data_IF_826387321675
#
_entry.id   IF_826387321675
#
_cell.length_a   1.000
_cell.length_b   1.000
_cell.length_c   1.000
_cell.angle_alpha   90.00
_cell.angle_beta   90.00
_cell.angle_gamma   90.00
#
_symmetry.space_group_name_H-M   'P 1'
#
loop_
_entity.id
_entity.type
_entity.pdbx_description
1 polymer ?
#
# COMPACT_ATOMS: atom_id res chain seq x y z
N UNK A 1 -5.14 17.76 -44.88
CA UNK A 1 -4.04 16.91 -44.37
C UNK A 1 -4.78 15.64 -43.93
N UNK A 2 -5.18 14.47 -44.58
CA UNK A 2 -5.32 13.66 -44.17
C UNK A 2 -4.73 12.69 -43.06
N UNK A 3 -4.97 12.44 -41.97
CA UNK A 3 -4.39 12.05 -41.31
C UNK A 3 -3.93 10.29 -41.47
N UNK A 4 -2.68 10.05 -41.50
CA UNK A 4 -2.43 8.63 -42.22
C UNK A 4 -3.13 7.65 -41.57
N UNK A 5 -3.52 7.12 -42.47
CA UNK A 5 -4.67 5.82 -41.88
C UNK A 5 -3.77 4.32 -40.66
N UNK A 6 -2.35 4.39 -40.67
CA UNK A 6 -2.10 4.01 -39.48
C UNK A 6 -2.72 4.48 -38.67
N UNK A 7 -2.24 6.31 -38.23
CA UNK A 7 -2.81 7.03 -37.34
C UNK A 7 -4.16 6.71 -36.46
N UNK A 8 -4.91 6.40 -37.22
CA UNK A 8 -6.63 6.29 -37.01
C UNK A 8 -6.10 4.90 -36.46
N UNK A 9 -5.90 4.01 -37.29
CA UNK A 9 -5.84 2.15 -36.35
C UNK A 9 -5.23 2.53 -34.72
N UNK A 10 -4.34 3.65 -34.46
CA UNK A 10 -3.61 3.32 -33.61
C UNK A 10 -4.38 4.22 -32.72
N UNK A 11 -4.73 5.59 -32.87
CA UNK A 11 -5.96 6.29 -32.02
C UNK A 11 -7.16 5.84 -31.86
N UNK A 12 -7.32 4.57 -32.62
CA UNK A 12 -8.94 3.95 -32.74
C UNK A 12 -8.50 2.47 -31.33
N UNK A 13 -7.17 2.40 -31.15
CA UNK A 13 -7.32 1.33 -29.91
C UNK A 13 -7.54 2.22 -28.21
N UNK A 14 -8.23 1.28 -27.28
CA UNK A 14 -8.82 1.52 -26.21
C UNK A 14 -7.29 2.07 -25.38
N UNK A 15 -8.27 3.36 -24.61
CA UNK A 15 -6.57 3.36 -24.17
C UNK A 15 -5.65 2.64 -23.33
N UNK A 16 -6.39 1.40 -22.77
CA UNK A 16 -5.54 0.49 -21.92
C UNK A 16 -4.74 -0.33 -22.94
N UNK A 17 -5.64 -0.95 -23.99
CA UNK A 17 -4.53 -1.63 -24.91
C UNK A 17 -3.11 -1.00 -25.64
N UNK A 18 -3.65 0.58 -25.99
CA UNK A 18 -2.52 1.46 -26.28
C UNK A 18 -1.39 1.38 -25.01
N UNK A 19 -1.47 1.69 -23.89
CA UNK A 19 -0.56 1.53 -22.94
C UNK A 19 -0.22 -0.06 -23.10
N UNK A 20 -0.58 -1.00 -23.25
CA UNK A 20 0.14 -2.10 -22.55
C UNK A 20 1.17 -2.08 -24.01
N UNK A 21 0.58 -1.95 -25.00
CA UNK A 21 1.19 -2.36 -26.38
C UNK A 21 2.88 -1.34 -26.58
N UNK A 22 2.35 -0.20 -26.05
CA UNK A 22 3.67 0.70 -25.98
C UNK A 22 4.54 0.26 -25.25
N UNK A 23 4.33 -0.16 -23.42
CA UNK A 23 4.97 -0.74 -22.76
C UNK A 23 5.83 -1.76 -23.29
N UNK A 24 5.41 -2.80 -23.60
CA UNK A 24 6.13 -3.86 -24.60
C UNK A 24 6.99 -3.32 -25.89
N UNK A 25 6.17 -2.44 -26.31
CA UNK A 25 6.88 -2.23 -27.66
C UNK A 25 8.54 -1.40 -27.28
N UNK A 26 8.21 -0.22 -26.30
CA UNK A 26 9.35 0.29 -25.69
C UNK A 26 10.42 -0.54 -24.90
N UNK A 27 9.76 -1.89 -24.57
CA UNK A 27 10.89 -2.93 -23.32
C UNK A 27 11.39 -3.95 -24.66
N UNK A 28 10.42 -4.02 -25.55
CA UNK A 28 11.63 -4.69 -26.92
C UNK A 28 12.31 -4.42 -27.70
N UNK A 29 12.41 -2.36 -28.08
CA UNK A 29 13.25 -1.92 -28.62
C UNK A 29 14.30 -1.51 -27.29
N UNK A 30 13.87 -1.08 -26.50
CA UNK A 30 15.44 -1.33 -25.65
C UNK A 30 15.88 -2.07 -25.02
N UNK A 31 15.28 -3.83 -25.14
CA UNK A 31 16.00 -4.75 -25.14
C UNK A 31 17.42 -4.82 -26.50
N UNK A 32 16.68 -4.61 -27.72
CA UNK A 32 16.94 -5.04 -28.67
C UNK A 32 18.40 -3.41 -28.55
N UNK A 33 17.79 -2.38 -28.06
CA UNK A 33 18.96 -1.27 -28.39
C UNK A 33 20.53 -1.59 -27.38
N UNK A 34 20.16 -2.73 -26.34
CA UNK A 34 21.00 -2.83 -25.67
C UNK A 34 21.80 -4.40 -25.36
N UNK A 35 21.36 -5.37 -25.87
CA UNK A 35 21.93 -6.85 -26.39
C UNK A 35 21.64 -7.66 -24.97
N UNK A 36 21.50 -8.94 -25.35
CA UNK A 36 21.54 -9.91 -24.21
C UNK A 36 22.00 -10.04 -22.93
N UNK A 37 23.09 -9.89 -22.97
CA UNK A 37 23.74 -9.37 -21.69
C UNK A 37 23.17 -8.36 -20.30
N UNK A 38 22.74 -6.92 -21.07
CA UNK A 38 22.33 -6.19 -20.20
C UNK A 38 21.11 -5.96 -19.97
N UNK A 39 20.18 -6.89 -20.99
CA UNK A 39 18.58 -7.54 -20.70
C UNK A 39 18.57 -8.33 -19.91
N UNK A 40 19.45 -9.50 -19.94
CA UNK A 40 19.52 -10.29 -18.70
C UNK A 40 19.12 -9.79 -17.03
N UNK A 41 20.22 -8.70 -16.94
CA UNK A 41 20.77 -8.36 -15.92
C UNK A 41 19.57 -7.72 -15.47
N UNK A 42 18.50 -6.82 -15.88
CA UNK A 42 17.57 -6.11 -15.78
C UNK A 42 16.09 -6.96 -15.19
N UNK A 43 16.05 -8.17 -16.53
CA UNK A 43 15.24 -8.86 -16.40
C UNK A 43 15.17 -9.88 -14.69
N UNK A 44 16.37 -9.85 -14.50
CA UNK A 44 16.65 -10.56 -13.07
C UNK A 44 16.64 -9.48 -11.76
N UNK A 45 16.94 -8.18 -11.64
CA UNK A 45 16.62 -7.39 -11.27
C UNK A 45 15.19 -7.49 -10.81
N UNK A 46 13.99 -7.37 -11.94
CA UNK A 46 12.53 -7.42 -11.59
C UNK A 46 12.29 -8.34 -11.16
N UNK A 47 12.63 -9.73 -11.31
CA UNK A 47 12.53 -11.24 -10.72
C UNK A 47 12.71 -10.87 -9.14
N UNK A 48 14.16 -10.97 -8.62
CA UNK A 48 14.53 -10.48 -7.46
C UNK A 48 13.46 -9.62 -6.88
N UNK A 49 13.49 -8.22 -7.16
CA UNK A 49 12.99 -7.21 -6.71
C UNK A 49 10.86 -7.47 -6.20
N UNK A 50 10.87 -8.57 -7.48
CA UNK A 50 9.46 -8.94 -7.40
C UNK A 50 9.38 -10.05 -6.65
N UNK A 51 10.07 -10.96 -5.64
CA UNK A 51 9.89 -11.69 -4.60
C UNK A 51 10.64 -11.00 -3.46
N UNK A 52 11.31 -10.44 -3.82
CA UNK A 52 11.05 -9.67 -2.13
C UNK A 52 10.32 -8.68 -1.71
N UNK A 53 9.25 -8.19 -2.98
CA UNK A 53 8.36 -7.10 -2.38
C UNK A 53 6.97 -8.84 -2.04
N UNK A 54 6.93 -9.79 -2.71
CA UNK A 54 6.15 -10.39 -2.06
C UNK A 54 6.44 -10.93 -0.69
N UNK A 55 8.08 -11.61 -0.46
CA UNK A 55 8.00 -11.85 0.63
C UNK A 55 7.93 -10.93 1.87
N UNK A 56 8.24 -10.03 1.12
CA UNK A 56 7.78 -8.55 2.38
C UNK A 56 6.53 -8.54 3.00
N UNK A 57 6.10 -8.38 1.77
CA UNK A 57 4.34 -7.99 2.14
C UNK A 57 3.79 -9.55 2.89
N UNK A 58 3.67 -10.60 2.54
CA UNK A 58 3.12 -11.64 3.09
C UNK A 58 3.86 -11.96 4.61
N UNK A 59 5.27 -11.74 4.50
CA UNK A 59 5.81 -12.00 5.99
C UNK A 59 5.37 -10.27 6.56
N UNK A 60 5.09 -9.14 6.43
CA UNK A 60 4.44 -7.90 6.95
C UNK A 60 2.69 -8.31 7.14
N UNK A 61 2.40 -8.85 6.76
CA UNK A 61 0.66 -8.99 7.03
C UNK A 61 0.88 -10.24 8.26
N UNK A 62 1.78 -11.23 7.56
CA UNK A 62 2.12 -12.40 9.14
C UNK A 62 2.26 -11.81 10.23
N UNK A 63 3.44 -11.03 10.18
CA UNK A 63 4.20 -10.23 11.57
C UNK A 63 3.09 -9.65 12.15
N UNK A 64 2.30 -8.66 11.14
CA UNK A 64 1.18 -7.91 11.65
C UNK A 64 0.24 -8.40 12.75
N UNK A 65 -0.48 -9.45 12.22
CA UNK A 65 -1.22 -9.91 12.70
C UNK A 65 -0.88 -11.06 13.82
N UNK A 66 0.86 -11.68 14.14
CA UNK A 66 0.87 -11.99 15.57
C UNK A 66 1.77 -10.71 16.10
N UNK A 67 1.86 -9.60 16.02
CA UNK A 67 2.24 -8.92 17.02
C UNK A 67 1.02 -7.63 17.69
N UNK A 68 -0.03 -7.92 16.85
CA UNK A 68 -1.55 -7.21 17.22
C UNK A 68 -1.62 -7.34 18.49
N UNK A 69 -2.08 -8.23 18.75
CA UNK A 69 -2.14 -8.37 20.83
C UNK A 69 -1.38 -8.38 21.62
N UNK A 70 -0.31 -8.87 21.29
CA UNK A 70 1.36 -8.14 21.78
C UNK A 70 0.97 -6.62 22.02
N UNK A 71 0.60 -6.07 21.38
CA UNK A 71 1.09 -4.39 20.82
C UNK A 71 -0.05 -3.84 21.70
N UNK A 72 -1.65 -4.32 21.83
CA UNK A 72 -2.51 -3.94 22.66
C UNK A 72 -2.15 -3.29 24.07
N UNK A 73 -1.24 -5.06 24.19
CA UNK A 73 -1.31 -4.89 25.80
C UNK A 73 -0.71 -4.04 26.54
N UNK A 74 0.68 -3.94 25.23
CA UNK A 74 1.69 -3.11 25.94
C UNK A 74 1.52 -1.80 25.73
N UNK A 75 0.35 -1.20 25.04
CA UNK A 75 0.00 0.17 24.75
C UNK A 75 -1.07 0.14 26.15
N UNK A 76 -1.94 -0.41 26.79
CA UNK A 76 -2.57 -0.55 27.49
C UNK A 76 -1.91 -0.15 28.53
N UNK A 77 -0.57 -1.08 29.23
CA UNK A 77 -0.02 -0.78 29.90
C UNK A 77 1.05 0.75 29.97
N UNK A 78 1.29 1.00 28.98
CA UNK A 78 2.46 2.24 28.59
C UNK A 78 1.56 3.33 28.95
N UNK A 79 0.05 3.75 27.82
CA UNK A 79 -0.81 4.59 27.47
C UNK A 79 -1.44 5.11 28.66
N UNK A 80 -0.95 5.80 29.21
CA UNK A 80 -2.07 6.46 30.31
C UNK A 80 -2.39 7.68 29.83
N UNK A 81 -3.69 8.19 29.79
CA UNK A 81 -3.90 9.87 29.34
C UNK A 81 -4.20 10.50 30.51
N UNK A 82 -2.92 11.70 30.65
CA UNK A 82 -2.94 12.66 31.33
C UNK A 82 -4.17 13.37 31.73
N UNK A 83 -4.52 13.55 33.45
CA UNK A 83 -5.67 14.35 33.23
C UNK A 83 -5.84 15.50 33.51
N UNK A 84 -4.39 16.65 32.95
CA UNK A 84 -4.24 18.20 32.71
C UNK A 84 -5.01 18.38 31.52
N UNK A 85 -4.95 19.70 31.71
CA UNK A 85 -5.34 20.54 29.84
C UNK A 85 -4.25 20.02 29.25
N UNK A 86 -4.27 19.28 28.01
CA UNK A 86 -3.57 18.81 26.68
C UNK A 86 -3.42 19.96 25.53
N UNK A 87 -2.20 19.94 25.40
CA UNK A 87 -1.66 21.46 24.46
C UNK A 87 -2.44 19.91 22.88
N UNK A 88 -2.76 20.78 22.05
CA UNK A 88 -3.39 20.54 20.33
C UNK A 88 -2.58 19.45 20.03
N UNK A 89 -1.51 19.46 19.83
CA UNK A 89 -0.72 18.14 19.36
C UNK A 89 -0.04 17.25 20.39
N UNK A 90 -0.66 17.04 21.82
CA UNK A 90 -0.25 16.32 22.78
C UNK A 90 -1.99 15.49 22.40
N UNK A 91 -3.18 15.97 22.42
CA UNK A 91 -4.33 15.52 22.38
C UNK A 91 -4.15 14.92 20.83
N UNK A 92 -3.42 15.28 20.13
CA UNK A 92 -3.35 14.51 18.17
C UNK A 92 -3.01 12.96 19.26
N UNK A 93 -1.54 13.65 19.29
CA UNK A 93 -0.66 11.87 19.91
C UNK A 93 -1.13 10.96 20.62
N UNK A 94 -2.30 11.80 21.61
CA UNK A 94 -2.98 10.32 22.63
C UNK A 94 -4.14 10.06 22.38
N UNK A 95 -5.20 11.10 20.93
CA UNK A 95 -5.66 9.99 20.11
C UNK A 95 -5.23 8.91 19.35
N UNK A 96 -4.25 9.51 18.75
CA UNK A 96 -3.73 8.50 17.64
C UNK A 96 -3.17 7.02 18.62
N UNK A 97 -2.32 7.65 19.66
CA UNK A 97 -2.25 5.99 20.51
C UNK A 97 -3.14 5.46 20.84
N UNK A 98 -4.28 6.06 21.89
CA UNK A 98 -5.26 5.04 22.44
C UNK A 98 -6.05 4.56 20.95
N UNK A 99 -6.32 5.24 19.37
CA UNK A 99 -6.85 4.61 18.60
C UNK A 99 -6.19 3.46 18.31
N UNK A 100 -4.91 3.07 18.38
CA UNK A 100 -4.12 2.13 17.83
C UNK A 100 -3.85 0.92 18.40
N UNK A 101 -3.95 0.98 19.95
CA UNK A 101 -4.64 0.68 21.25
C UNK A 101 -5.81 -0.26 21.35
N UNK A 102 -6.81 0.33 21.21
CA UNK A 102 -7.95 0.45 21.34
C UNK A 102 -8.86 -0.45 19.73
N UNK A 103 -8.27 0.15 18.23
CA UNK A 103 -8.79 -0.27 17.11
C UNK A 103 -8.10 -1.42 16.70
N UNK A 104 -8.39 -2.73 16.27
CA UNK A 104 -7.49 -3.97 16.34
C UNK A 104 -7.25 -3.54 14.54
N UNK A 105 -8.13 -2.96 13.51
CA UNK A 105 -7.59 -2.60 12.22
C UNK A 105 -6.45 -1.65 11.86
N UNK A 106 -6.73 -0.83 12.90
CA UNK A 106 -5.59 0.45 12.86
C UNK A 106 -4.30 -0.06 13.55
N UNK A 107 -4.31 -0.39 14.58
CA UNK A 107 -2.98 -1.73 15.12
C UNK A 107 -2.42 -2.20 13.79
N UNK A 108 -3.27 -3.20 13.25
CA UNK A 108 -2.59 -3.75 12.15
C UNK A 108 -2.13 -3.39 11.05
N UNK A 109 -2.84 -2.59 10.54
CA UNK A 109 -2.60 -1.31 9.58
C UNK A 109 -1.12 -0.59 9.62
N UNK A 110 -0.91 -0.48 10.97
CA UNK A 110 0.03 0.26 11.67
C UNK A 110 1.59 -0.61 11.63
N UNK A 111 1.15 -1.91 12.08
CA UNK A 111 2.37 -3.34 12.67
C UNK A 111 2.43 -3.27 11.05
N UNK A 112 1.80 -3.52 10.04
CA UNK A 112 2.19 -4.10 8.55
C UNK A 112 2.72 -2.93 8.16
N UNK A 113 2.69 -1.45 8.04
CA UNK A 113 3.43 -0.53 7.06
C UNK A 113 5.15 -0.69 8.43
N UNK A 114 5.16 -0.49 9.41
CA UNK A 114 6.82 -0.91 10.00
C UNK A 114 6.77 -2.38 9.65
N UNK A 115 6.73 -3.38 9.83
CA UNK A 115 7.15 -4.80 9.75
C UNK A 115 7.19 -4.53 7.91
N UNK A 116 6.73 -4.37 7.20
CA UNK A 116 6.94 -4.10 5.85
C UNK A 116 8.42 -3.05 5.46
N UNK A 117 8.44 -2.17 6.12
CA UNK A 117 9.58 -1.03 6.16
C UNK A 117 11.02 -1.90 6.76
N UNK A 118 11.00 -2.75 7.68
CA UNK A 118 11.68 -3.39 8.59
C UNK A 118 12.11 -4.56 7.45
N UNK A 119 11.25 -5.45 6.78
CA UNK A 119 11.48 -6.27 5.98
C UNK A 119 12.16 -6.41 4.85
N UNK A 120 11.35 -5.21 4.31
CA UNK A 120 12.28 -4.49 3.16
C UNK A 120 13.67 -4.03 3.26
N UNK A 121 14.08 -3.41 4.35
CA UNK A 121 15.03 -2.93 4.45
C UNK A 121 15.99 -4.53 4.73
N UNK A 122 15.22 -5.43 5.52
CA UNK A 122 16.46 -6.60 5.90
C UNK A 122 16.52 -7.46 4.94
N UNK A 123 15.42 -7.83 3.98
CA UNK A 123 15.88 -8.57 2.64
C UNK A 123 16.38 -7.96 1.41
N UNK A 124 16.11 -6.78 1.70
CA UNK A 124 17.27 -5.76 0.95
C UNK A 124 18.82 -5.87 0.56
N UNK A 125 19.02 -6.16 1.66
CA UNK A 125 20.44 -6.57 2.36
C UNK A 125 20.93 -7.91 1.72
N UNK A 126 20.39 -8.77 1.03
CA UNK A 126 20.67 -9.65 0.22
C UNK A 126 20.53 -9.75 -1.27
N UNK A 127 20.80 -8.54 -1.68
CA UNK A 127 20.47 -8.27 -2.98
C UNK A 127 21.90 -8.68 -3.42
N UNK A 128 23.35 -8.05 -2.94
CA UNK A 128 24.26 -8.22 -3.38
C UNK A 128 24.60 -9.68 -3.37
N UNK A 129 24.29 -10.63 -2.60
CA UNK A 129 24.55 -12.36 -2.80
C UNK A 129 23.29 -12.49 -3.68
N UNK A 130 22.40 -12.15 -3.80
CA UNK A 130 21.94 -12.52 -5.22
C UNK A 130 22.45 -12.44 -6.71
N UNK A 131 22.92 -10.97 -6.18
CA UNK A 131 23.59 -10.76 -7.85
C UNK A 131 25.03 -11.70 -7.87
N UNK A 132 25.74 -12.04 -6.87
CA UNK A 132 26.53 -12.54 -6.68
C UNK A 132 26.40 -14.38 -7.22
N UNK A 133 25.39 -14.47 -6.98
CA UNK A 133 24.91 -16.24 -7.39
C UNK A 133 24.70 -16.15 -8.90
N UNK A 134 23.84 -14.86 -9.12
CA UNK A 134 23.79 -14.84 -10.57
C UNK A 134 24.50 -14.24 -11.73
N UNK A 135 26.16 -13.46 -10.98
CA UNK A 135 27.12 -13.73 -11.96
C UNK A 135 27.59 -14.68 -12.17
N UNK A 136 27.88 -15.86 -11.19
CA UNK A 136 28.22 -17.27 -10.83
C UNK A 136 27.93 -18.08 -11.66
N UNK A 137 26.07 -17.88 -12.12
CA UNK A 137 25.27 -18.72 -13.06
C UNK A 137 25.88 -18.41 -14.77
N UNK A 138 26.09 -17.09 -14.75
CA UNK A 138 26.63 -16.22 -16.44
C UNK A 138 27.69 -15.92 -16.65
N UNK A 139 28.86 -16.45 -15.50
CA UNK A 139 30.01 -16.47 -15.95
C UNK A 139 30.44 -17.33 -17.01
N UNK A 140 30.88 -17.28 -18.18
CA UNK A 140 31.18 -18.42 -19.38
C UNK A 140 31.86 -18.91 -18.78
N UNK A 141 31.87 -20.20 -18.85
CA UNK A 141 32.83 -21.40 -18.36
C UNK A 141 33.38 -21.49 -19.77
N UNK A 142 34.51 -21.09 -19.97
CA UNK A 142 35.33 -21.45 -21.03
C UNK A 142 35.90 -20.28 -21.67
N UNK A 143 36.21 -19.22 -21.09
CA UNK A 143 37.82 -17.92 -21.71
C UNK A 143 38.75 -17.72 -20.73
N UNK A 144 38.99 -19.21 -19.74
CA UNK A 144 40.41 -18.16 -18.55
C UNK A 144 41.99 -18.72 -19.14
N UNK A 145 42.02 -18.77 -20.43
CA UNK A 145 43.66 -19.46 -21.00
C UNK A 145 43.97 -17.72 -22.14
N UNK A 146 42.89 -17.07 -22.22
CA UNK A 146 43.42 -15.66 -23.49
C UNK A 146 43.27 -14.46 -23.16
N UNK A 147 42.48 -14.26 -21.81
CA UNK A 147 42.69 -12.80 -21.32
C UNK A 147 43.66 -12.59 -20.27
N UNK A 148 43.90 -14.11 -19.68
CA UNK A 148 44.73 -13.94 -18.48
C UNK A 148 46.38 -13.42 -18.95
N UNK A 149 46.66 -14.02 -20.27
CA UNK A 149 47.73 -13.92 -21.02
C UNK A 149 47.68 -12.68 -21.68
N UNK A 150 46.70 -11.55 -22.38
CA UNK A 150 46.79 -10.55 -22.91
C UNK A 150 46.94 -9.65 -21.94
N UNK A 151 46.43 -10.00 -20.84
CA UNK A 151 46.52 -8.84 -19.75
C UNK A 151 48.00 -8.96 -19.17
N UNK A 152 48.75 -10.37 -19.03
CA UNK A 152 49.88 -10.08 -18.66
C UNK A 152 51.04 -9.57 -19.85
N UNK A 153 50.67 -10.26 -20.80
CA UNK A 153 51.70 -9.68 -21.66
C UNK A 153 51.25 -7.41 -22.45
N UNK A 154 50.15 -6.89 -22.23
CA UNK A 154 50.52 -5.50 -21.90
C UNK A 154 50.58 -4.88 -20.87
N UNK A 155 50.39 -5.57 -19.68
CA UNK A 155 50.84 -5.44 -18.28
C UNK A 155 53.01 -4.96 -18.15
N UNK A 156 53.59 -6.39 -18.87
CA UNK A 156 55.01 -6.31 -19.24
C UNK A 156 55.24 -5.07 -20.21
N UNK A 157 54.51 -4.94 -21.48
CA UNK A 157 54.90 -4.05 -22.14
C UNK A 157 55.01 -2.44 -21.37
N UNK A 158 53.94 -1.93 -20.81
CA UNK A 158 53.65 -1.01 -20.04
C UNK A 158 54.71 -0.81 -18.67
N UNK A 159 55.79 -1.71 -18.41
CA UNK A 159 56.18 -1.73 -17.51
C UNK A 159 57.80 -1.37 -17.88
N UNK A 160 58.26 -2.23 -19.22
CA UNK A 160 59.22 -2.39 -20.13
C UNK A 160 59.34 -0.05 -20.08
N UNK A 161 58.01 -0.05 -20.92
CA UNK A 161 57.55 1.33 -21.45
C UNK A 161 58.13 2.76 -20.11
N UNK A 162 57.53 2.10 -19.28
CA UNK A 162 57.55 3.03 -18.18
C UNK A 162 59.55 3.44 -17.37
N UNK A 163 60.01 1.91 -17.89
CA UNK A 163 61.66 1.50 -17.24
C UNK A 163 62.01 2.56 -18.17
N UNK A 164 61.83 2.59 -19.51
CA UNK A 164 62.79 2.98 -20.34
C UNK A 164 62.30 4.65 -20.53
N UNK A 165 61.22 5.28 -19.95
CA UNK A 165 60.91 6.59 -19.67
C UNK A 165 61.62 7.30 -18.26
N UNK A 166 62.14 6.10 -17.27
CA UNK A 166 62.59 6.35 -15.90
C UNK A 166 64.04 6.49 -16.38
N UNK A 167 64.40 5.93 -17.42
CA UNK A 167 65.87 5.98 -18.12
C UNK A 167 66.19 7.14 -18.81
N UNK A 168 65.50 7.06 -19.28
CA UNK A 168 65.50 8.65 -20.20
C UNK A 168 65.56 9.78 -19.10
N UNK A 169 64.58 10.06 -18.11
CA UNK A 169 65.07 11.25 -16.82
C UNK A 169 65.81 11.08 -15.83
N UNK A 170 67.12 9.79 -15.96
CA UNK A 170 67.79 9.74 -14.75
C UNK A 170 68.85 10.42 -15.50
N UNK A 171 69.36 10.33 -16.98
CA UNK A 171 70.44 10.77 -18.06
C UNK A 171 69.97 11.92 -18.40
N UNK A 172 68.67 12.61 -18.21
CA UNK A 172 68.67 14.14 -18.86
C UNK A 172 68.62 14.80 -16.91
N UNK A 173 69.22 13.94 -15.90
CA UNK A 173 68.94 14.87 -14.62
C UNK A 173 70.91 14.96 -14.33
N UNK A 174 71.79 14.12 -14.71
CA UNK A 174 72.93 14.05 -14.78
C UNK A 174 73.70 15.39 -14.95
N UNK A 175 73.72 16.10 -16.24
CA UNK A 175 73.82 16.91 -17.22
C UNK A 175 73.47 18.40 -16.87
N UNK A 176 72.93 18.49 -15.83
CA UNK A 176 71.92 19.74 -15.27
C UNK A 176 72.73 20.39 -13.55
N UNK A 177 73.58 19.71 -13.31
CA UNK A 177 74.20 20.21 -12.00
C UNK A 177 75.60 19.90 -11.75
N UNK A 178 76.66 20.85 -12.39
CA UNK A 178 77.80 20.75 -11.92
C UNK A 178 77.93 22.14 -11.87
N UNK A 179 78.70 22.81 -10.38
CA UNK A 179 79.43 23.78 -9.82
C UNK A 179 80.63 23.88 -10.90
N UNK A 180 80.90 25.50 -11.31
CA UNK A 180 80.93 26.75 -10.20
C UNK A 180 82.03 27.34 -10.89
N UNK A 181 81.66 28.87 -10.14
CA UNK A 181 82.44 29.63 -10.03
C UNK A 181 83.56 30.87 -11.41
N UNK A 182 82.58 32.43 -11.08
CA UNK A 182 83.04 33.54 -10.97
C UNK A 182 83.97 34.13 -12.12
N UNK A 183 83.52 35.46 -12.16
CA UNK A 183 84.36 36.69 -12.64
C UNK A 183 84.70 37.45 -13.75
N UNK A 184 84.50 38.97 -14.10
CA UNK A 184 85.24 39.66 -14.82
C UNK A 184 84.65 40.09 -15.98
N UNK A 185 83.62 41.32 -15.71
CA UNK A 185 83.77 42.58 -17.16
C UNK A 185 83.30 42.15 -18.13
N UNK A 186 82.78 43.44 -19.21
CA UNK A 186 82.69 43.92 -20.16
C UNK A 186 82.04 43.40 -21.08
N UNK A 187 81.05 44.18 -21.57
CA UNK A 187 80.93 44.47 -22.77
C UNK A 187 81.33 44.20 -24.14
N UNK A 188 80.58 43.98 -25.46
CA UNK A 188 79.43 43.77 -26.14
C UNK A 188 79.87 43.26 -27.64
N UNK A 189 79.08 43.14 -28.05
CA UNK A 189 78.95 43.09 -30.13
C UNK A 189 78.91 41.35 -30.50
N UNK A 190 77.66 41.45 -31.04
CA UNK A 190 77.45 39.76 -32.15
C UNK A 190 77.92 40.29 -33.23
N UNK A 191 77.84 40.08 -34.77
CA UNK A 191 76.18 38.95 -34.84
C UNK A 191 77.02 37.83 -36.34
N UNK A 192 76.06 37.75 -36.76
CA UNK A 192 76.63 36.61 -38.23
C UNK A 192 76.35 34.87 -38.31
N UNK A 193 75.99 34.15 -38.36
CA UNK A 193 74.94 34.26 -39.83
C UNK A 193 74.47 32.50 -40.45
N UNK A 194 73.63 32.53 -41.30
CA UNK A 194 73.48 31.44 -42.50
C UNK A 194 73.31 29.84 -42.70
N UNK A 195 72.33 29.61 -42.66
CA UNK A 195 71.81 28.64 -43.64
C UNK A 195 72.85 27.44 -43.84
N UNK A 196 71.85 25.87 -43.58
CA UNK A 196 72.09 24.79 -44.70
C UNK A 196 70.63 23.79 -44.91
N UNK A 197 70.09 23.93 -45.88
CA UNK A 197 69.58 22.84 -45.95
C UNK A 197 70.20 21.79 -46.22
N UNK A 198 69.41 19.98 -45.43
CA UNK A 198 70.22 19.01 -46.56
C UNK A 198 69.21 17.96 -46.44
N UNK A 199 68.25 17.42 -47.47
CA UNK A 199 67.79 16.43 -47.71
C UNK A 199 68.21 15.14 -47.76
N UNK A 200 67.37 14.27 -47.16
CA UNK A 200 67.41 12.71 -47.43
C UNK A 200 67.86 11.84 -46.62
N UNK A 201 66.98 10.04 -46.60
CA UNK A 201 66.71 9.31 -47.50
C UNK A 201 65.55 9.07 -46.62
N UNK A 202 64.53 8.67 -48.07
CA UNK A 202 63.32 7.47 -47.29
C UNK A 202 63.53 6.21 -46.98
N UNK A 203 63.30 5.91 -45.98
CA UNK A 203 63.27 4.45 -46.27
C UNK A 203 61.75 3.74 -45.63
N UNK A 204 61.15 3.20 -46.56
CA UNK A 204 59.91 2.59 -47.12
C UNK A 204 59.54 1.28 -46.19
N UNK A 205 58.94 1.44 -44.76
CA UNK A 205 58.83 0.62 -43.86
C UNK A 205 57.15 0.10 -43.97
N UNK A 206 56.74 -0.78 -44.47
CA UNK A 206 55.11 -1.37 -44.64
C UNK A 206 54.66 -0.87 -43.47
N UNK A 207 53.63 0.47 -43.05
CA UNK A 207 52.28 0.65 -42.20
C UNK A 207 51.61 -0.59 -42.56
N UNK A 208 51.69 -1.49 -41.86
CA UNK A 208 50.37 -2.54 -42.03
C UNK A 208 49.70 -1.99 -40.77
N UNK A 209 48.42 -1.11 -41.49
CA UNK A 209 47.47 -0.82 -40.93
C UNK A 209 46.61 -1.81 -40.25
N UNK A 210 47.14 -2.10 -38.65
CA UNK A 210 46.10 -2.70 -37.91
C UNK A 210 44.77 -2.08 -38.11
N UNK A 211 43.81 -2.70 -38.81
CA UNK A 211 42.37 -2.67 -38.70
C UNK A 211 42.08 -3.47 -37.44
N UNK A 212 41.33 -2.93 -36.84
CA UNK A 212 41.05 -3.24 -35.27
C UNK A 212 39.92 -4.70 -35.81
N UNK A 213 40.50 -5.48 -34.71
CA UNK A 213 39.54 -6.92 -35.59
C UNK A 213 38.24 -6.59 -35.70
N UNK A 214 37.40 -6.92 -36.84
CA UNK A 214 35.91 -6.66 -37.07
C UNK A 214 35.49 -7.79 -36.00
N UNK A 215 34.90 -7.28 -35.12
CA UNK A 215 34.09 -7.98 -33.66
C UNK A 215 32.84 -8.29 -34.88
N UNK A 216 32.95 -9.79 -34.96
CA UNK A 216 32.36 -11.02 -35.78
C UNK A 216 30.75 -9.97 -35.95
N UNK A 217 30.44 -9.00 -37.02
CA UNK A 217 28.82 -9.25 -37.75
C UNK A 217 27.82 -10.25 -36.99
N UNK A 218 28.20 -11.44 -36.60
CA UNK A 218 26.86 -12.55 -36.49
C UNK A 218 26.52 -12.59 -35.13
N UNK A 219 27.38 -11.76 -34.47
CA UNK A 219 27.57 -11.55 -32.54
C UNK A 219 26.32 -10.50 -32.63
N UNK A 220 26.00 -9.56 -33.11
CA UNK A 220 25.57 -8.52 -32.84
C UNK A 220 24.22 -8.05 -32.62
N UNK A 221 23.76 -9.02 -34.07
CA UNK A 221 22.15 -8.77 -34.25
C UNK A 221 21.57 -10.45 -33.80
N UNK A 222 22.63 -11.74 -33.47
CA UNK A 222 21.71 -12.22 -32.31
C UNK A 222 21.83 -11.82 -31.39
N UNK A 223 22.89 -11.12 -30.56
CA UNK A 223 22.84 -10.75 -29.22
C UNK A 223 21.79 -9.89 -28.26
N UNK A 224 21.44 -8.67 -29.82
CA UNK A 224 20.22 -7.80 -30.52
C UNK A 224 18.81 -8.17 -30.16
N UNK A 225 18.63 -9.91 -30.80
CA UNK A 225 17.48 -9.98 -30.84
C UNK A 225 17.18 -11.03 -29.46
N UNK A 226 18.19 -12.11 -28.79
CA UNK A 226 17.77 -11.69 -27.78
C UNK A 226 17.71 -11.05 -26.51
N UNK A 227 18.60 -10.09 -26.82
CA UNK A 227 18.13 -8.92 -25.91
C UNK A 227 16.61 -8.48 -26.05
N UNK A 228 16.25 -8.47 -27.04
CA UNK A 228 14.59 -8.25 -27.60
C UNK A 228 13.77 -8.79 -26.58
N UNK A 229 13.73 -10.53 -27.42
CA UNK A 229 13.58 -11.25 -26.62
C UNK A 229 13.40 -10.78 -25.08
N UNK A 230 14.27 -11.07 -24.18
CA UNK A 230 14.46 -10.81 -23.09
C UNK A 230 13.56 -9.44 -22.60
N UNK A 231 13.66 -8.58 -23.23
CA UNK A 231 13.31 -6.99 -22.91
C UNK A 231 11.70 -7.35 -23.10
N UNK A 232 11.09 -7.99 -24.08
CA UNK A 232 9.46 -8.67 -24.50
C UNK A 232 8.91 -9.07 -23.20
N UNK A 233 9.90 -10.01 -22.21
CA UNK A 233 9.28 -10.77 -21.62
C UNK A 233 9.15 -9.80 -20.41
N UNK A 234 10.23 -9.03 -20.39
CA UNK A 234 10.10 -7.91 -19.04
C UNK A 234 9.29 -7.00 -19.42
N UNK A 235 8.65 -6.68 -20.77
CA UNK A 235 7.97 -5.79 -21.20
C UNK A 235 6.22 -6.24 -20.73
N UNK A 236 6.52 -7.67 -20.91
CA UNK A 236 4.90 -8.62 -20.52
C UNK A 236 4.89 -8.21 -19.08
N UNK A 237 5.87 -8.63 -18.35
CA UNK A 237 5.34 -8.51 -16.83
C UNK A 237 5.15 -7.63 -16.39
N UNK A 238 5.49 -6.12 -16.73
CA UNK A 238 5.15 -5.12 -16.48
C UNK A 238 3.67 -4.65 -16.61
N UNK A 239 3.32 -5.21 -17.98
CA UNK A 239 2.02 -5.02 -18.76
C UNK A 239 0.75 -5.85 -17.41
N UNK A 240 1.46 -6.98 -17.48
CA UNK A 240 0.92 -7.53 -16.26
C UNK A 240 0.60 -7.11 -14.64
N UNK A 241 1.63 -6.18 -14.30
CA UNK A 241 1.60 -5.46 -13.14
C UNK A 241 0.56 -4.03 -13.43
N UNK A 242 0.64 -3.61 -14.05
CA UNK A 242 0.09 -2.30 -15.08
C UNK A 242 -1.43 -3.10 -15.01
N UNK A 243 -1.79 -4.23 -15.45
CA UNK A 243 -3.21 -4.24 -15.55
C UNK A 243 -3.76 -4.58 -14.10
N UNK A 244 -2.56 -5.69 -13.45
CA UNK A 244 -3.45 -5.82 -11.87
C UNK A 244 -3.71 -4.58 -10.89
N UNK A 245 -2.81 -3.35 -11.02
CA UNK A 245 -3.14 -2.14 -10.67
C UNK A 245 -4.22 -1.47 -10.90
N UNK A 246 -4.54 -1.82 -12.27
CA UNK A 246 -6.26 -0.95 -12.93
C UNK A 246 -7.33 -1.89 -12.59
N UNK A 247 -7.01 -3.02 -12.00
CA UNK A 247 -7.86 -4.26 -11.33
C UNK A 247 -8.03 -3.75 -10.12
N UNK A 248 -7.02 -3.28 -9.12
CA UNK A 248 -6.94 -3.22 -7.80
C UNK A 248 -8.12 -1.58 -7.98
N UNK A 249 -7.81 -0.89 -8.55
CA UNK A 249 -8.46 0.66 -8.78
C UNK A 249 -9.54 0.29 -8.86
N UNK A 250 -10.26 -0.34 -10.31
CA UNK A 250 -12.00 -0.63 -10.12
C UNK A 250 -12.64 -1.01 -9.50
N UNK A 251 -11.66 -2.59 -8.93
CA UNK A 251 -12.16 -3.39 -7.69
C UNK A 251 -12.38 -2.65 -6.47
N UNK A 252 -11.75 -1.37 -6.24
CA UNK A 252 -11.66 -0.72 -4.86
C UNK A 252 -12.82 0.86 -5.48
N UNK A 253 -12.55 1.33 -6.25
CA UNK A 253 -13.41 2.54 -6.79
C UNK A 253 -14.26 2.55 -8.18
N UNK A 254 -15.13 1.44 -7.82
CA UNK A 254 -16.40 1.27 -9.34
C UNK A 254 -16.87 2.69 -10.08
N UNK A 255 -16.79 3.42 -8.46
CA UNK A 255 -17.82 4.91 -8.57
C UNK A 255 -16.51 5.96 -9.91
N UNK A 256 -15.24 5.59 -9.55
CA UNK A 256 -14.26 6.70 -9.43
C UNK A 256 -14.33 7.00 -11.40
N UNK A 257 -13.89 8.23 -11.68
CA UNK A 257 -13.19 8.45 -13.14
C UNK A 257 -12.56 7.35 -13.97
N UNK A 258 -12.79 7.65 -14.88
CA UNK A 258 -12.15 6.35 -15.81
C UNK A 258 -12.86 4.99 -15.14
N UNK A 259 -12.89 4.34 -13.97
CA UNK A 259 -13.16 3.18 -13.87
C UNK A 259 -13.95 2.32 -15.01
N UNK A 260 -15.29 3.26 -15.39
CA UNK A 260 -16.13 2.32 -16.72
C UNK A 260 -15.54 2.41 -17.58
N UNK A 261 -14.35 3.38 -17.75
CA UNK A 261 -13.46 3.32 -19.28
C UNK A 261 -12.76 2.26 -19.29
N UNK A 262 -11.85 1.86 -18.38
CA UNK A 262 -11.00 0.59 -17.85
C UNK A 262 -11.79 -0.58 -17.94
N UNK A 263 -12.87 -1.20 -17.43
CA UNK A 263 -13.68 -1.73 -17.40
C UNK A 263 -14.74 -2.11 -18.84
N UNK A 264 -14.55 -1.38 -19.86
CA UNK A 264 -15.11 -1.35 -21.07
C UNK A 264 -14.13 -2.07 -21.64
N UNK A 265 -12.66 -1.68 -21.81
CA UNK A 265 -11.19 -2.25 -22.26
C UNK A 265 -11.47 -4.12 -22.33
N UNK A 266 -11.84 -4.54 -23.82
CA UNK A 266 -11.50 -5.59 -24.33
C UNK A 266 -10.14 -6.67 -23.33
N UNK A 267 -9.07 -5.64 -23.59
CA UNK A 267 -7.78 -6.29 -23.19
C UNK A 267 -7.62 -6.33 -21.40
N UNK A 268 -8.36 -5.11 -20.83
CA UNK A 268 -8.27 -5.49 -19.31
C UNK A 268 -9.71 -6.18 -18.86
N UNK A 269 -10.63 -7.03 -19.15
CA UNK A 269 -11.62 -7.85 -19.40
C UNK A 269 -11.04 -9.37 -19.33
N UNK A 270 -10.14 -9.56 -20.62
CA UNK A 270 -9.47 -10.95 -20.81
C UNK A 270 -8.69 -10.86 -19.70
N UNK A 271 -7.55 -10.17 -19.12
CA UNK A 271 -6.70 -10.26 -18.01
C UNK A 271 -7.14 -10.50 -17.15
N UNK A 272 -8.05 -9.62 -16.08
CA UNK A 272 -8.92 -10.10 -14.97
C UNK A 272 -9.41 -11.52 -15.54
N UNK A 273 -10.52 -11.68 -16.04
CA UNK A 273 -11.15 -12.51 -16.00
C UNK A 273 -10.35 -14.18 -16.09
N UNK A 274 -9.22 -14.58 -16.10
CA UNK A 274 -8.41 -15.11 -17.12
C UNK A 274 -6.88 -15.26 -16.09
N UNK A 275 -6.55 -14.02 -15.59
CA UNK A 275 -5.15 -14.05 -15.14
C UNK A 275 -5.85 -13.98 -13.71
N UNK A 276 -6.15 -12.78 -12.93
CA UNK A 276 -6.39 -11.96 -12.37
C UNK A 276 -7.78 -12.66 -10.94
N UNK A 277 -8.48 -12.80 -12.00
CA UNK A 277 -9.85 -13.37 -10.98
C UNK A 277 -9.78 -14.84 -10.58
N UNK A 278 -8.98 -15.40 -10.99
CA UNK A 278 -8.61 -16.76 -10.85
C UNK A 278 -7.70 -16.91 -9.57
N UNK A 279 -6.21 -15.90 -9.95
CA UNK A 279 -5.30 -15.89 -8.78
C UNK A 279 -6.21 -15.36 -7.66
N UNK A 280 -6.74 -13.99 -7.45
CA UNK A 280 -7.39 -13.66 -6.53
C UNK A 280 -8.47 -14.55 -5.43
N UNK A 281 -9.32 -15.17 -6.60
CA UNK A 281 -10.07 -16.73 -6.25
C UNK A 281 -9.04 -17.24 -5.32
N UNK A 282 -8.22 -18.44 -5.47
CA UNK A 282 -7.58 -18.67 -5.05
C UNK A 282 -6.62 -18.51 -3.93
N UNK A 283 -6.16 -17.43 -3.74
CA UNK A 283 -6.02 -16.16 -2.78
C UNK A 283 -6.90 -16.22 -1.75
N UNK A 284 -8.36 -15.86 -2.23
CA UNK A 284 -9.36 -15.78 -1.04
C UNK A 284 -9.22 -17.62 -0.86
N UNK A 285 -9.29 -18.61 -1.30
CA UNK A 285 -9.72 -19.83 -1.00
C UNK A 285 -8.74 -20.14 -0.21
N UNK A 286 -7.38 -20.09 -0.45
CA UNK A 286 -6.14 -20.61 0.07
C UNK A 286 -5.57 -20.27 1.32
N UNK A 287 -6.04 -19.03 1.96
CA UNK A 287 -6.07 -18.25 2.89
C UNK A 287 -6.31 -16.65 3.61
N UNK A 288 -7.59 -16.66 2.56
CA UNK A 288 -8.14 -15.34 2.61
C UNK A 288 -10.06 -15.51 2.63
N UNK A 289 -10.02 -15.90 4.12
CA UNK A 289 -11.34 -15.22 4.51
C UNK A 289 -11.29 -14.42 5.50
N UNK A 290 -10.53 -15.07 6.42
CA UNK A 290 -10.48 -14.62 8.03
C UNK A 290 -10.43 -12.95 7.95
N UNK A 291 -9.82 -11.98 6.55
CA UNK A 291 -9.96 -10.61 6.95
C UNK A 291 -11.36 -9.91 6.34
N UNK A 292 -12.29 -10.67 5.83
CA UNK A 292 -13.32 -10.19 5.51
C UNK A 292 -14.30 -10.74 6.21
N UNK A 293 -14.47 -12.04 6.65
CA UNK A 293 -15.47 -11.79 7.84
C UNK A 293 -15.08 -11.46 9.05
N UNK A 294 -13.98 -11.28 9.47
CA UNK A 294 -13.72 -11.14 11.45
C UNK A 294 -13.32 -9.25 10.64
N UNK A 295 -12.89 -8.87 9.22
CA UNK A 295 -13.05 -7.18 9.59
C UNK A 295 -14.51 -7.24 9.00
N UNK A 296 -15.40 -7.76 8.54
CA UNK A 296 -16.60 -7.39 8.34
C UNK A 296 -17.15 -7.33 9.98
N UNK A 297 -16.79 -8.38 10.44
CA UNK A 297 -17.62 -8.69 11.99
C UNK A 297 -17.31 -7.28 12.75
N UNK A 298 -16.00 -7.63 12.77
CA UNK A 298 -15.17 -6.35 13.46
C UNK A 298 -15.87 -4.79 13.54
N UNK A 299 -16.02 -4.51 11.75
CA UNK A 299 -16.09 -3.49 11.10
C UNK A 299 -17.84 -3.04 11.67
N UNK A 300 -18.58 -4.05 11.78
CA UNK A 300 -19.63 -4.00 12.37
C UNK A 300 -20.01 -3.82 13.91
N UNK A 301 -18.89 -4.37 14.40
CA UNK A 301 -18.95 -4.14 16.10
C UNK A 301 -18.15 -2.63 16.41
N UNK A 302 -17.15 -2.16 15.35
CA UNK A 302 -17.01 -0.88 15.54
C UNK A 302 -17.91 -0.12 14.99
N UNK A 303 -19.15 0.01 14.26
CA UNK A 303 -20.11 0.55 13.96
C UNK A 303 -21.19 0.39 15.59
N UNK A 304 -21.38 -1.05 15.60
CA UNK A 304 -21.88 -0.92 16.66
C UNK A 304 -21.05 -0.23 17.78
N UNK A 305 -20.18 -0.23 18.13
CA UNK A 305 -19.56 1.05 19.16
C UNK A 305 -19.15 2.17 18.92
N UNK A 306 -19.85 2.95 17.42
CA UNK A 306 -19.82 3.96 17.23
C UNK A 306 -20.90 4.45 18.13
N UNK A 307 -21.70 3.98 18.17
CA UNK A 307 -22.72 4.91 19.62
C UNK A 307 -22.55 4.64 20.83
N UNK A 308 -21.73 3.94 20.93
CA UNK A 308 -21.44 3.73 22.14
C UNK A 308 -20.26 4.32 22.61
N UNK A 309 -19.36 5.10 21.87
CA UNK A 309 -18.09 5.82 21.80
C UNK A 309 -18.30 7.29 21.85
N UNK A 310 -19.03 7.78 21.04
CA UNK A 310 -20.14 9.24 20.33
C UNK A 310 -21.03 9.42 21.75
N UNK A 311 -21.53 8.34 21.79
CA UNK A 311 -23.05 8.76 22.99
C UNK A 311 -22.69 7.99 24.14
N UNK A 312 -21.13 8.55 24.56
CA UNK A 312 -20.60 7.71 26.08
C UNK A 312 -20.50 8.92 27.08
N UNK A 313 -20.99 10.10 26.72
CA UNK A 313 -21.19 11.70 27.54
C UNK A 313 -22.64 11.46 27.42
N UNK A 314 -22.62 11.09 28.99
CA UNK A 314 -24.35 11.28 29.13
C UNK A 314 -24.68 12.76 29.87
N UNK A 315 -25.37 13.54 29.16
CA UNK A 315 -26.04 14.36 29.45
C UNK A 315 -26.89 14.73 30.75
N UNK A 316 -26.77 15.92 31.60
CA UNK A 316 -27.58 15.70 33.24
C UNK A 316 -28.94 15.66 32.80
N UNK A 317 -29.35 16.32 32.05
CA UNK A 317 -31.08 16.42 32.16
C UNK A 317 -31.32 15.20 31.27
N UNK A 318 -30.89 14.13 30.84
CA UNK A 318 -31.49 12.85 30.48
C UNK A 318 -30.87 11.94 31.51
N UNK A 319 -29.34 12.17 31.72
CA UNK A 319 -29.40 11.03 33.64
C UNK A 319 -30.23 11.59 34.27
N UNK A 320 -30.36 13.05 34.70
CA UNK A 320 -31.48 13.06 35.74
C UNK A 320 -32.81 12.39 35.69
N UNK A 321 -33.20 12.69 33.94
CA UNK A 321 -34.84 11.93 33.46
C UNK A 321 -34.53 10.20 33.80
N UNK A 322 -33.82 10.18 33.31
CA UNK A 322 -33.69 8.47 33.56
C UNK A 322 -33.56 7.63 35.09
N UNK A 323 -33.30 8.80 36.19
CA UNK A 323 -33.02 7.98 37.18
C UNK A 323 -34.46 8.02 38.07
N UNK A 324 -35.50 9.45 37.52
CA UNK A 324 -36.43 10.20 37.65
C UNK A 324 -37.35 8.86 37.55
N UNK A 325 -37.52 8.32 36.12
CA UNK A 325 -38.35 7.37 35.68
C UNK A 325 -38.02 5.86 36.65
N UNK A 326 -37.20 5.68 36.77
CA UNK A 326 -36.46 4.56 37.48
C UNK A 326 -36.38 3.97 39.11
N UNK A 327 -36.65 5.42 39.99
CA UNK A 327 -37.29 5.40 41.20
C UNK A 327 -38.03 4.57 41.69
N UNK A 328 -37.70 3.91 42.39
CA UNK A 328 -38.03 2.97 43.06
C UNK A 328 -38.44 1.71 43.01
N UNK A 329 -37.37 1.26 41.29
CA UNK A 329 -37.49 -0.04 40.69
C UNK A 329 -36.11 -0.75 41.64
N UNK A 330 -37.17 -2.45 41.50
CA UNK A 330 -36.17 -3.24 42.46
C UNK A 330 -35.28 -3.69 41.83
N UNK A 331 -34.93 -3.73 40.75
CA UNK A 331 -34.08 -4.60 40.03
C UNK A 331 -33.26 -3.98 38.80
N UNK A 332 -32.80 -4.54 37.49
CA UNK A 332 -32.20 -3.95 36.38
C UNK A 332 -33.34 -4.14 35.47
N UNK A 333 -34.05 -5.14 35.64
CA UNK A 333 -35.21 -5.60 34.50
C UNK A 333 -36.15 -4.81 34.73
N UNK A 334 -36.62 -4.03 35.74
CA UNK A 334 -37.85 -3.11 36.28
C UNK A 334 -37.56 -1.76 36.12
N UNK A 335 -35.78 -1.17 35.81
CA UNK A 335 -35.52 -0.09 35.72
C UNK A 335 -35.05 -0.32 33.61
N UNK A 336 -35.01 -1.57 33.54
CA UNK A 336 -35.33 -1.55 31.62
C UNK A 336 -36.46 -1.62 31.53
N UNK A 337 -36.98 -1.92 32.15
CA UNK A 337 -38.87 -1.62 31.32
C UNK A 337 -39.51 -0.70 31.57
N UNK A 338 -39.25 0.18 32.59
CA UNK A 338 -40.00 1.01 32.89
C UNK A 338 -39.04 2.62 31.83
N UNK A 339 -37.73 2.31 31.73
CA UNK A 339 -37.45 3.01 30.32
C UNK A 339 -37.76 2.43 28.68
N UNK A 340 -38.24 1.41 29.35
CA UNK A 340 -39.11 0.86 27.44
C UNK A 340 -40.24 1.39 27.73
N UNK A 341 -41.06 1.23 28.43
CA UNK A 341 -42.64 1.90 28.29
C UNK A 341 -42.03 3.69 28.28
N UNK A 342 -41.37 4.52 28.85
CA UNK A 342 -41.07 5.43 28.99
C UNK A 342 -40.89 6.09 27.46
N UNK A 343 -40.07 5.44 27.13
CA UNK A 343 -39.69 5.78 25.55
C UNK A 343 -40.73 5.47 24.28
N UNK A 344 -41.17 4.55 24.93
CA UNK A 344 -42.44 3.77 23.95
C UNK A 344 -43.96 5.00 24.26
N UNK A 345 -43.91 5.43 24.98
CA UNK A 345 -45.04 6.47 25.21
C UNK A 345 -44.35 7.68 25.09
N UNK A 346 -43.26 8.19 25.10
CA UNK A 346 -42.94 9.67 25.11
C UNK A 346 -42.21 10.10 23.41
N UNK A 347 -41.74 8.80 22.88
CA UNK A 347 -41.14 9.04 20.96
C UNK A 347 -42.21 9.05 20.11
N UNK A 348 -41.90 9.70 19.50
CA UNK A 348 -42.90 9.77 18.28
C UNK A 348 -42.38 8.94 17.20
N UNK A 349 -42.84 8.66 16.33
CA UNK A 349 -42.21 7.87 15.54
C UNK A 349 -42.43 9.27 13.87
N UNK A 350 -40.65 9.27 13.57
CA UNK A 350 -40.34 10.47 12.48
C UNK A 350 -40.11 9.97 10.96
N UNK A 351 -41.37 9.99 10.83
CA UNK A 351 -42.21 9.55 9.29
C UNK A 351 -41.41 10.31 8.09
N UNK A 352 -41.46 11.62 8.32
CA UNK A 352 -40.85 12.61 7.58
C UNK A 352 -39.42 12.14 7.32
N UNK A 353 -38.30 11.82 8.44
CA UNK A 353 -36.94 11.53 8.08
C UNK A 353 -36.58 10.38 7.76
N UNK A 354 -38.04 9.42 8.00
CA UNK A 354 -37.86 8.01 7.41
C UNK A 354 -38.30 7.90 6.06
N UNK A 355 -39.53 8.28 5.26
CA UNK A 355 -39.29 9.19 3.79
C UNK A 355 -38.23 9.51 3.28
N UNK A 356 -37.46 10.85 3.77
CA UNK A 356 -36.93 11.39 3.30
C UNK A 356 -35.21 10.70 3.43
N UNK A 357 -35.69 9.66 4.13
CA UNK A 357 -34.32 8.49 3.75
C UNK A 357 -34.60 7.34 2.53
N UNK A 358 -35.80 7.21 2.88
CA UNK A 358 -36.49 5.94 1.95
C UNK A 358 -36.65 6.43 0.65
N UNK A 359 -37.24 7.47 -0.03
CA UNK A 359 -37.34 7.71 -0.91
C UNK A 359 -36.22 8.64 -1.47
N UNK A 360 -35.73 9.39 -1.06
CA UNK A 360 -34.20 10.52 -1.58
C UNK A 360 -33.33 10.71 -0.98
N UNK A 361 -32.93 9.27 -0.36
CA UNK A 361 -31.60 8.98 -0.10
C UNK A 361 -31.29 10.25 1.01
N UNK A 362 -31.76 10.84 1.73
CA UNK A 362 -31.48 12.33 2.59
C UNK A 362 -31.29 11.77 4.27
N UNK A 363 -30.06 11.05 4.74
CA UNK A 363 -30.10 11.26 5.87
C UNK A 363 -29.29 11.99 7.20
N UNK A 364 -30.60 12.44 7.74
CA UNK A 364 -30.16 13.47 8.77
C UNK A 364 -29.94 12.97 10.25
N UNK A 365 -28.85 13.05 10.79
CA UNK A 365 -27.88 12.56 11.67
C UNK A 365 -29.30 12.98 12.62
N UNK A 366 -29.17 12.45 14.07
CA UNK A 366 -29.80 13.11 14.92
C UNK A 366 -29.07 12.80 17.11
N UNK A 367 -28.62 13.12 17.24
CA UNK A 367 -28.45 13.11 18.75
C UNK A 367 -29.27 12.53 19.76
N UNK A 368 -28.98 11.87 20.88
CA UNK A 368 -29.87 11.50 21.75
C UNK A 368 -30.86 12.72 22.57
N UNK A 369 -29.77 13.25 22.70
CA UNK A 369 -30.41 15.13 23.40
C UNK A 369 -31.23 15.65 22.63
N UNK A 370 -31.10 15.87 20.67
CA UNK A 370 -32.24 15.82 20.21
C UNK A 370 -33.64 14.99 20.35
N UNK A 371 -33.22 14.01 20.08
CA UNK A 371 -34.04 13.33 20.44
C UNK A 371 -35.46 13.26 21.69
N UNK A 372 -34.68 13.05 22.78
CA UNK A 372 -35.18 13.68 23.81
C UNK A 372 -36.03 14.78 24.33
N UNK A 373 -35.16 15.98 23.92
CA UNK A 373 -35.69 17.48 23.60
C UNK A 373 -37.00 17.61 22.37
N UNK A 374 -37.24 17.15 21.18
CA UNK A 374 -38.30 17.14 20.18
C UNK A 374 -39.03 16.13 20.42
N UNK A 375 -38.79 15.01 20.99
CA UNK A 375 -39.77 13.19 21.14
C UNK A 375 -40.44 13.06 20.21
N UNK A 376 -39.19 13.23 19.08
CA UNK A 376 -39.63 12.79 17.49
C UNK A 376 -38.07 11.82 17.62
N UNK A 377 -38.50 11.28 16.82
CA UNK A 377 -37.02 10.17 15.86
C UNK A 377 -37.29 8.91 15.59
N UNK A 378 -36.61 8.02 14.93
CA UNK A 378 -36.52 6.99 13.67
C UNK A 378 -36.14 5.84 14.70
N UNK A 379 -36.14 4.52 14.10
CA UNK A 379 -35.65 3.33 14.95
C UNK A 379 -34.13 3.57 16.12
N UNK A 380 -33.53 4.20 14.41
CA UNK A 380 -31.77 4.46 15.56
C UNK A 380 -31.79 5.42 16.35
N UNK A 381 -32.94 6.46 16.48
CA UNK A 381 -32.48 7.56 17.33
C UNK A 381 -33.41 7.36 18.65
N UNK A 382 -34.08 6.32 18.62
CA UNK A 382 -34.88 5.65 19.94
C UNK A 382 -34.18 4.92 20.59
N UNK A 383 -33.39 4.12 19.55
CA UNK A 383 -32.26 3.16 20.33
C UNK A 383 -31.43 4.04 21.08
N UNK A 384 -30.66 4.60 20.74
CA UNK A 384 -29.58 5.64 21.27
C UNK A 384 -30.09 5.94 22.52
N UNK A 385 -31.07 6.76 22.48
CA UNK A 385 -31.55 7.53 23.25
C UNK A 385 -32.11 6.40 24.98
N UNK A 386 -32.26 5.49 24.04
CA UNK A 386 -32.73 4.07 25.10
C UNK A 386 -31.27 3.78 26.03
N UNK A 387 -30.66 3.68 25.12
CA UNK A 387 -28.67 3.14 25.30
C UNK A 387 -28.52 4.61 26.45
N UNK A 388 -28.57 5.60 26.29
CA UNK A 388 -27.81 6.49 27.00
C UNK A 388 -28.70 6.79 28.49
N UNK A 389 -30.34 6.95 28.63
CA UNK A 389 -30.78 6.70 29.44
C UNK A 389 -30.29 5.37 30.09
N UNK A 390 -30.17 4.26 29.90
CA UNK A 390 -29.87 2.75 30.66
C UNK A 390 -28.42 2.62 31.10
N UNK A 391 -27.73 3.22 30.47
CA UNK A 391 -26.54 3.60 31.37
C UNK A 391 -26.41 4.47 32.40
N UNK A 392 -26.79 5.51 32.37
CA UNK A 392 -27.15 6.42 33.53
C UNK A 392 -27.63 6.30 34.63
N UNK A 393 -28.62 4.81 34.74
CA UNK A 393 -29.43 4.19 35.52
C UNK A 393 -28.20 2.91 36.12
N UNK A 394 -27.35 2.75 35.44
CA UNK A 394 -26.10 1.71 35.62
C UNK A 394 -26.32 0.31 34.90
N UNK A 395 -27.08 0.53 33.86
CA UNK A 395 -27.79 -0.99 33.09
C UNK A 395 -26.53 -1.08 32.01
N UNK A 396 -26.19 -2.24 31.75
CA UNK A 396 -24.94 -2.77 30.66
C UNK A 396 -25.96 -2.59 29.39
N UNK A 397 -26.03 -1.87 28.48
CA UNK A 397 -27.21 -2.10 27.44
C UNK A 397 -25.77 -1.92 26.01
N UNK A 398 -26.69 -2.16 24.61
CA UNK A 398 -25.93 -2.10 23.43
C UNK A 398 -27.06 -1.92 22.84
N UNK A 399 -26.83 -1.32 21.38
CA UNK A 399 -27.18 -1.06 20.30
C UNK A 399 -27.15 -1.83 19.15
N UNK A 400 -28.12 -2.53 18.87
CA UNK A 400 -28.08 -3.52 17.66
C UNK A 400 -28.84 -3.26 16.80
N UNK A 401 -28.28 -3.02 15.22
CA UNK A 401 -28.46 -2.91 14.36
C UNK A 401 -28.63 -3.97 13.34
N UNK A 402 -29.95 -4.25 12.84
CA UNK A 402 -30.48 -5.39 11.31
C UNK A 402 -31.16 -4.96 10.68
N UNK A 403 -32.27 -6.09 10.35
CA UNK A 403 -33.49 -5.85 9.53
C UNK A 403 -35.02 -6.33 10.70
N UNK A 404 -35.90 -5.48 10.54
CA UNK A 404 -37.10 -5.61 11.43
C UNK A 404 -38.34 -6.18 10.63
N UNK A 405 -38.99 -7.11 10.91
CA UNK A 405 -40.11 -7.13 9.65
C UNK A 405 -41.16 -5.91 9.52
N UNK A 406 -41.44 -5.43 8.11
CA UNK A 406 -42.45 -4.27 7.91
C UNK A 406 -44.09 -4.35 8.43
N UNK A 407 -44.01 -5.35 8.82
CA UNK A 407 -45.77 -5.90 8.95
C UNK A 407 -46.66 -6.36 7.21
N UNK A 408 -45.61 -5.98 6.20
CA UNK A 408 -46.29 -6.77 5.02
C UNK A 408 -45.65 -8.07 4.63
N UNK A 409 -44.74 -8.82 5.09
CA UNK A 409 -44.27 -9.71 4.80
C UNK A 409 -42.79 -9.71 4.24
N UNK A 410 -42.44 -7.78 4.20
CA UNK A 410 -40.53 -8.41 4.20
C UNK A 410 -39.82 -7.57 5.40
N UNK A 411 -38.61 -7.76 5.15
CA UNK A 411 -37.72 -7.14 6.14
C UNK A 411 -37.13 -5.46 5.70
N UNK A 412 -36.99 -4.73 6.48
CA UNK A 412 -36.45 -2.91 6.33
C UNK A 412 -35.53 -3.20 7.37
N UNK A 413 -34.61 -1.99 7.23
CA UNK A 413 -33.02 -1.63 7.75
C UNK A 413 -33.94 -1.27 9.40
N UNK A 414 -33.36 -1.50 10.67
CA UNK A 414 -34.20 -1.48 11.90
C UNK A 414 -32.92 -1.67 13.24
N UNK A 415 -33.53 -1.00 13.97
CA UNK A 415 -32.32 -0.56 15.32
C UNK A 415 -33.02 -1.34 16.47
N UNK A 416 -32.48 -1.63 17.00
CA UNK A 416 -33.08 -1.83 18.62
C UNK A 416 -31.83 -2.33 20.07
N UNK A 417 -32.38 -2.55 21.25
CA UNK A 417 -31.49 -2.84 22.04
C UNK A 417 -31.37 -3.66 23.02
N UNK A 418 -30.14 -4.02 23.52
CA UNK A 418 -30.28 -5.27 24.34
C UNK A 418 -29.80 -4.87 25.53
N UNK A 419 -29.97 -5.40 26.53
CA UNK A 419 -29.74 -5.03 27.87
C UNK A 419 -29.37 -6.17 28.94
N UNK A 420 -27.58 -6.08 29.62
CA UNK A 420 -28.03 -7.10 30.57
C UNK A 420 -28.23 -6.95 31.67
N UNK A 421 -28.59 -7.36 32.30
CA UNK A 421 -29.57 -8.07 33.71
C UNK A 421 -28.27 -8.64 34.56
N UNK A 422 -28.03 -8.16 35.57
CA UNK A 422 -26.63 -8.30 36.17
C UNK A 422 -27.62 -8.97 37.63
N UNK A 423 -28.64 -8.99 38.30
CA UNK A 423 -29.32 -9.37 38.97
C UNK A 423 -30.34 -10.55 38.19
N UNK A 424 -29.81 -11.04 37.32
CA UNK A 424 -30.50 -12.62 36.35
C UNK A 424 -29.97 -12.93 35.85
N UNK A 425 -28.95 -13.59 36.45
CA UNK A 425 -27.64 -14.37 35.93
C UNK A 425 -26.65 -13.57 34.70
N UNK A 426 -26.47 -12.44 34.48
CA UNK A 426 -25.80 -12.02 33.65
C UNK A 426 -26.55 -11.90 32.46
N UNK A 427 -28.02 -12.55 31.82
CA UNK A 427 -28.45 -12.59 30.56
C UNK A 427 -28.69 -11.40 30.03
N UNK A 428 -28.59 -11.68 28.66
CA UNK A 428 -28.89 -10.17 27.54
C UNK A 428 -30.56 -10.38 27.57
N UNK A 429 -30.96 -9.02 27.35
CA UNK A 429 -32.98 -9.26 26.74
C UNK A 429 -32.80 -8.24 25.87
N UNK A 430 -33.38 -8.82 24.61
CA UNK A 430 -33.96 -7.38 23.46
C UNK A 430 -35.02 -6.84 24.05
N UNK A 431 -35.06 -5.91 23.71
CA UNK A 431 -36.03 -4.99 23.47
C UNK A 431 -35.86 -3.76 22.66
N UNK A 432 -37.32 -3.24 22.10
CA UNK A 432 -37.33 -2.54 20.84
C UNK A 432 -38.34 -1.41 21.38
N UNK A 433 -38.12 -0.39 21.90
CA UNK A 433 -39.11 0.76 21.98
C UNK A 433 -39.71 1.16 21.22
N UNK A 434 -39.16 1.61 20.08
CA UNK A 434 -39.84 2.06 18.64
C UNK A 434 -40.97 1.50 18.38
N UNK A 435 -41.01 0.32 18.92
CA UNK A 435 -42.30 -0.73 18.69
C UNK A 435 -43.44 -1.02 19.78
N UNK A 436 -43.10 -0.35 20.90
CA UNK A 436 -43.63 -0.28 21.94
C UNK A 436 -45.19 -0.21 21.43
N UNK A 437 -45.73 1.08 21.09
CA UNK A 437 -46.64 1.26 20.26
C UNK A 437 -47.70 0.24 19.97
N UNK A 438 -47.03 -0.77 19.30
CA UNK A 438 -47.80 -1.83 18.68
C UNK A 438 -47.79 -2.92 19.09
N UNK A 439 -47.14 -3.49 20.13
CA UNK A 439 -46.74 -4.39 20.86
C UNK A 439 -46.29 -4.57 22.65
N UNK A 440 -45.74 -5.67 23.03
CA UNK A 440 -44.84 -5.80 24.11
C UNK A 440 -43.71 -6.51 23.06
N UNK A 441 -42.19 -5.89 23.10
CA UNK A 441 -41.08 -6.03 22.47
C UNK A 441 -40.63 -5.94 23.84
N UNK A 442 -40.75 -6.15 24.82
CA UNK A 442 -39.65 -6.17 26.08
C UNK A 442 -39.32 -8.23 26.45
N UNK A 443 -37.99 -8.56 25.83
CA UNK A 443 -37.89 -9.55 26.22
C UNK A 443 -38.76 -10.82 25.76
N UNK A 444 -39.43 -10.51 24.18
CA UNK A 444 -40.43 -11.22 23.70
C UNK A 444 -40.12 -12.69 23.13
N UNK A 445 -40.38 -13.77 23.51
CA UNK A 445 -40.09 -15.54 22.95
C UNK A 445 -40.03 -15.31 21.81
N UNK A 446 -40.73 -14.47 20.99
CA UNK A 446 -40.67 -14.56 19.50
C UNK A 446 -39.85 -13.63 18.69
N UNK A 447 -39.05 -12.90 19.41
CA UNK A 447 -37.86 -11.35 19.06
C UNK A 447 -37.74 -11.36 17.66
N UNK A 448 -36.85 -12.82 17.65
CA UNK A 448 -35.84 -13.25 16.28
C UNK A 448 -36.29 -13.46 15.67
N UNK A 449 -38.11 -13.88 15.75
CA UNK A 449 -38.85 -13.92 14.04
C UNK A 449 -38.91 -12.40 13.24
N UNK A 450 -38.64 -11.53 14.06
CA UNK A 450 -39.35 -10.20 13.59
C UNK A 450 -38.10 -9.19 13.11
N UNK A 451 -36.91 -9.74 14.12
CA UNK A 451 -35.30 -8.85 14.48
C UNK A 451 -34.61 -9.58 14.39
N UNK A 452 -33.83 -9.61 13.09
CA UNK A 452 -32.76 -10.47 12.15
C UNK A 452 -31.07 -9.60 12.63
N UNK A 453 -30.59 -9.89 13.62
CA UNK A 453 -29.19 -8.58 13.98
C UNK A 453 -28.77 -9.62 12.64
N UNK A 454 -28.07 -7.67 12.21
CA UNK A 454 -27.00 -8.17 11.02
C UNK A 454 -25.91 -8.75 11.69
N UNK A 455 -25.87 -10.49 10.96
CA UNK A 455 -24.27 -10.76 11.55
C UNK A 455 -23.20 -10.38 10.70
#
# INVERSE_FOLDING_TARGET
MEEPGWLRSLLGLEPVALAVLLLIAASLLQGFRRGAGRSSRRLFSFVWDGILLVLSVLGAARLAQLLSAPAADWLRRQVVVPERGLGSLEQVWYTFLTSVRDLPLLRIGVLFLLAYAALRLLLSAFTPLAWRGYELLTRPSGLEDDEDEAEREDGEEWKEREERYAEHRRRGRDELYGHDRWSGEDEPYGPYGLDAEEEGPRRRGSRRSSRPPRQSAGGGLASRAAGALLGGLHGIGRALVLLAGLFLYVSLFPSAPLAAGIESSPVYRQAADRLLQPLAGDLLKGGGPVITEAVGSELQQVMQRRYELVDADIPDDIAAAALRITSGADGDRERARRLYDWLGSRIAYDWDKADGYVERGVWKEQTPEDTFRTRKGVCIDTARLYAVMARAVGLEVKVVTGMGADGRGGFGSHAWNEVRLADEDGGWIPLDATWAQSGDWFDSADFDKTHIAKA
#
